data_IF_847591102783
#
_entry.id   IF_847591102783
#
_cell.length_a   1.000
_cell.length_b   1.000
_cell.length_c   1.000
_cell.angle_alpha   90.00
_cell.angle_beta   90.00
_cell.angle_gamma   90.00
#
_symmetry.space_group_name_H-M   'P 1'
#
loop_
_entity.id
_entity.type
_entity.pdbx_description
1 polymer ?
#
# COMPACT_ATOMS: atom_id res chain seq x y z
N UNK A 1 14.48 6.01 6.14
CA UNK A 1 13.65 5.34 7.44
C UNK A 1 12.32 5.70 7.51
N UNK A 2 11.79 4.58 7.49
CA UNK A 2 9.94 5.24 8.02
C UNK A 2 9.96 5.94 9.38
N UNK A 3 9.09 6.77 9.70
CA UNK A 3 8.42 6.93 10.63
C UNK A 3 7.52 6.18 11.35
N UNK A 4 7.13 6.20 12.80
CA UNK A 4 6.13 5.19 13.47
C UNK A 4 5.13 5.75 12.55
N UNK A 5 4.69 7.35 12.38
CA UNK A 5 3.65 8.09 11.57
C UNK A 5 3.50 7.23 9.73
N UNK A 6 4.52 7.09 9.62
CA UNK A 6 4.42 6.56 8.08
C UNK A 6 4.38 4.89 7.94
N UNK A 7 4.38 4.29 8.60
CA UNK A 7 3.88 3.04 9.49
C UNK A 7 2.61 2.57 9.48
N UNK A 8 2.32 3.57 10.09
CA UNK A 8 0.82 3.92 10.50
C UNK A 8 -0.26 4.36 9.46
N UNK A 9 -0.25 5.00 8.68
CA UNK A 9 -0.32 5.87 6.81
C UNK A 9 -0.45 4.67 6.22
N UNK A 10 0.86 3.66 5.84
CA UNK A 10 1.02 3.03 4.85
C UNK A 10 -0.08 1.79 5.35
N UNK A 11 -0.19 1.25 6.95
CA UNK A 11 -0.82 0.42 7.67
C UNK A 11 -2.45 0.65 6.68
N UNK A 12 -2.44 1.96 7.65
CA UNK A 12 -3.88 2.38 7.34
C UNK A 12 -4.58 2.12 5.88
N UNK A 13 -3.42 2.31 4.92
CA UNK A 13 -3.73 1.79 3.24
C UNK A 13 -4.09 0.65 2.95
N UNK A 14 -3.19 0.14 3.99
CA UNK A 14 -2.60 -1.24 3.83
C UNK A 14 -3.94 -2.27 3.47
N UNK A 15 -4.53 -1.84 5.26
CA UNK A 15 -5.33 -2.90 5.54
C UNK A 15 -7.25 -2.13 6.02
N UNK A 16 -6.76 -0.86 5.84
CA UNK A 16 -8.67 0.00 6.06
C UNK A 16 -8.90 0.55 4.75
N UNK A 17 -9.92 1.81 4.67
CA UNK A 17 -10.41 2.55 4.05
C UNK A 17 -9.49 3.99 3.75
N UNK A 18 -8.53 4.24 3.84
CA UNK A 18 -7.82 5.21 4.20
C UNK A 18 -7.55 5.48 2.10
N UNK A 19 -7.67 7.06 1.59
CA UNK A 19 -7.66 6.79 0.13
C UNK A 19 -6.50 7.09 -0.41
N UNK A 20 -5.84 6.44 -1.61
CA UNK A 20 -4.05 6.12 -2.26
C UNK A 20 -4.01 7.99 -2.07
N UNK A 21 -4.35 8.84 -2.51
CA UNK A 21 -4.21 10.27 -2.80
C UNK A 21 -3.31 10.74 -1.50
N UNK A 22 -3.81 10.19 -0.01
CA UNK A 22 -3.74 10.53 0.66
C UNK A 22 -2.41 9.95 2.12
N UNK A 23 -2.10 8.70 0.82
CA UNK A 23 -1.12 7.75 1.53
C UNK A 23 -0.07 7.94 0.36
N UNK A 24 -0.11 8.85 -0.57
CA UNK A 24 0.94 8.54 -1.49
C UNK A 24 2.44 9.28 -1.16
N UNK A 25 2.45 9.77 -0.12
CA UNK A 25 3.93 10.34 0.57
C UNK A 25 4.14 9.39 1.50
N UNK A 26 3.58 8.61 2.37
CA UNK A 26 4.27 7.75 3.13
C UNK A 26 4.58 6.11 2.28
N UNK A 27 3.76 5.75 1.47
CA UNK A 27 3.90 4.91 -0.14
C UNK A 27 5.25 5.14 -0.30
N UNK A 28 5.41 6.15 -1.15
CA UNK A 28 6.62 6.50 -1.81
C UNK A 28 7.93 6.32 -0.88
N UNK A 29 7.82 6.80 -0.06
CA UNK A 29 9.17 6.21 1.25
C UNK A 29 9.37 5.00 1.36
N UNK A 30 8.05 4.31 1.70
CA UNK A 30 7.69 2.55 1.99
C UNK A 30 8.09 2.23 0.65
N UNK A 31 8.31 1.96 -0.51
CA UNK A 31 8.62 1.48 -1.69
C UNK A 31 10.36 2.06 -1.53
N UNK A 32 10.41 3.24 -1.59
CA UNK A 32 12.00 3.44 -1.07
C UNK A 32 12.94 2.33 -0.21
N UNK A 33 12.28 2.00 0.46
CA UNK A 33 12.93 0.60 1.27
C UNK A 33 12.64 -0.56 0.83
N UNK A 34 11.20 -1.20 0.46
CA UNK A 34 11.04 -2.71 -0.14
C UNK A 34 12.14 -2.42 -1.22
N UNK A 35 12.75 -3.81 -1.01
CA UNK A 35 13.35 -4.43 -2.16
C UNK A 35 12.51 -5.18 -3.21
N UNK A 36 11.15 -5.24 -3.30
CA UNK A 36 9.94 -6.05 -3.89
C UNK A 36 9.61 -5.18 -5.20
N UNK A 37 9.29 -5.87 -6.09
CA UNK A 37 8.99 -5.11 -7.39
C UNK A 37 7.63 -4.35 -7.78
N UNK A 38 6.93 -4.78 -6.91
CA UNK A 38 5.54 -3.69 -6.38
C UNK A 38 5.35 -3.04 -7.56
N UNK A 39 4.59 -3.79 -8.89
CA UNK A 39 4.95 -3.38 -10.27
C UNK A 39 3.44 -2.40 -9.87
N UNK A 40 2.23 -2.51 -9.26
CA UNK A 40 1.20 -1.53 -8.91
C UNK A 40 1.51 -0.45 -8.75
N UNK A 41 2.00 -0.58 -7.29
CA UNK A 41 2.25 0.63 -6.40
C UNK A 41 3.66 1.38 -7.15
N UNK A 42 4.63 0.84 -7.59
CA UNK A 42 5.77 1.63 -8.73
C UNK A 42 4.87 2.37 -9.48
N UNK A 43 4.39 1.32 -10.54
CA UNK A 43 3.81 2.15 -11.69
C UNK A 43 2.49 3.49 -11.32
N UNK A 44 2.10 3.57 -10.58
CA UNK A 44 1.19 4.62 -9.75
C UNK A 44 1.84 5.62 -9.84
N UNK A 45 2.97 5.29 -8.77
CA UNK A 45 3.82 6.83 -8.60
C UNK A 45 4.27 7.28 -10.13
N UNK A 46 4.65 6.48 -10.67
CA UNK A 46 5.39 7.08 -11.93
C UNK A 46 4.54 7.26 -12.75
N UNK A 47 3.03 7.61 -12.37
CA UNK A 47 1.97 8.25 -13.28
C UNK A 47 1.71 7.53 -14.54
N UNK A 48 1.71 6.51 -14.05
CA UNK A 48 1.05 5.48 -14.95
C UNK A 48 -0.68 5.82 -14.69
N UNK A 49 -1.27 5.74 -15.92
CA UNK A 49 -2.87 5.70 -15.77
C UNK A 49 -3.36 4.54 -15.40
N UNK A 50 -4.62 4.63 -14.79
CA UNK A 50 -5.20 3.61 -14.50
C UNK A 50 -5.68 2.17 -15.19
N UNK A 51 -6.03 2.80 -16.43
CA UNK A 51 -6.21 1.87 -17.59
C UNK A 51 -5.09 1.41 -18.20
N UNK A 52 -3.58 1.12 -17.94
CA UNK A 52 -2.83 1.31 -18.27
C UNK A 52 -2.15 -0.18 -17.51
N UNK A 53 -2.27 0.54 -16.02
CA UNK A 53 -2.22 -0.34 -15.35
C UNK A 53 -3.06 -1.54 -14.92
N UNK A 54 -4.37 -1.86 -15.31
CA UNK A 54 -4.82 -2.66 -15.21
C UNK A 54 -4.80 -3.59 -16.65
N UNK A 55 -4.43 -3.30 -17.83
CA UNK A 55 -4.03 -3.64 -18.97
C UNK A 55 -2.47 -4.76 -18.48
N UNK A 56 -1.87 -4.03 -18.40
CA UNK A 56 -0.61 -4.73 -17.68
C UNK A 56 -0.20 -5.54 -16.83
N UNK A 57 -1.79 -5.61 -15.92
CA UNK A 57 -1.43 -6.47 -14.48
C UNK A 57 -2.66 -7.66 -15.09
N UNK A 58 -3.46 -7.42 -16.33
CA UNK A 58 -4.59 -8.19 -16.08
C UNK A 58 -5.17 -8.05 -15.28
N UNK A 59 -5.67 -6.68 -14.75
CA UNK A 59 -6.90 -6.66 -14.04
C UNK A 59 -8.33 -6.11 -14.73
N UNK A 60 -9.54 -6.82 -13.49
CA UNK A 60 -10.38 -6.31 -14.22
C UNK A 60 -11.04 -4.84 -13.62
N UNK A 61 -10.55 -3.90 -13.93
CA UNK A 61 -10.52 -2.82 -13.89
C UNK A 61 -10.13 -2.06 -12.37
N UNK A 62 -11.26 -0.70 -12.21
CA UNK A 62 -10.72 0.26 -10.82
C UNK A 62 -10.44 -0.59 -9.90
N UNK A 63 -11.54 -1.37 -9.48
CA UNK A 63 -11.85 -2.04 -8.00
C UNK A 63 -10.42 -3.54 -7.61
N UNK A 64 -10.10 -4.41 -8.84
CA UNK A 64 -8.88 -4.96 -8.87
C UNK A 64 -7.87 -4.21 -8.31
N UNK A 65 -7.31 -2.73 -9.22
CA UNK A 65 -6.38 -2.29 -8.76
C UNK A 65 -5.76 -1.92 -7.88
N UNK A 66 -7.38 -1.33 -7.01
CA UNK A 66 -6.89 -0.68 -5.68
C UNK A 66 -7.20 -1.99 -4.52
N UNK A 67 -7.36 -3.19 -5.00
CA UNK A 67 -7.06 -4.22 -4.34
C UNK A 67 -5.96 -4.90 -4.35
N UNK A 68 -5.32 -5.05 -5.63
CA UNK A 68 -3.91 -4.86 -5.81
C UNK A 68 -3.09 -3.93 -5.15
N UNK A 69 -3.26 -2.97 -5.76
CA UNK A 69 -2.39 -1.51 -4.40
C UNK A 69 -2.14 -1.67 -2.87
N UNK A 70 -3.29 -2.01 -2.26
CA UNK A 70 -3.48 -2.11 -0.85
C UNK A 70 -2.55 -3.68 -0.41
N UNK A 71 -2.62 -4.78 -1.96
CA UNK A 71 -2.32 -5.98 -1.16
C UNK A 71 -0.29 -5.51 -1.45
N UNK A 72 0.10 -5.11 -2.16
CA UNK A 72 1.23 -4.62 -2.28
C UNK A 72 2.07 -3.59 -1.45
N UNK A 73 0.83 -2.83 -1.02
CA UNK A 73 1.26 -2.10 0.44
C UNK A 73 1.45 -2.92 1.62
N UNK A 74 0.67 -3.98 2.01
CA UNK A 74 0.92 -5.07 2.86
C UNK A 74 1.89 -5.70 2.82
N UNK A 75 2.60 -6.39 1.12
CA UNK A 75 3.03 -7.37 1.43
C UNK A 75 4.71 -6.39 1.44
N UNK A 76 4.78 -5.10 1.22
CA UNK A 76 5.93 -4.60 1.68
C UNK A 76 6.57 -3.72 2.94
N UNK A 77 5.25 -3.81 3.63
CA UNK A 77 5.55 -3.44 5.04
C UNK A 77 5.74 -5.07 5.96
N UNK A 78 5.56 -5.84 5.70
CA UNK A 78 5.73 -7.30 5.81
C UNK A 78 7.11 -7.66 5.53
N UNK A 79 7.72 -7.31 4.25
CA UNK A 79 8.86 -7.88 3.79
C UNK A 79 9.50 -6.70 4.54
N UNK A 80 10.05 -5.30 4.98
CA UNK A 80 10.39 -4.90 6.28
C UNK A 80 10.38 -4.92 7.34
N UNK A 81 9.33 -5.51 8.05
CA UNK A 81 9.14 -6.26 9.24
C UNK A 81 7.50 -6.89 9.54
N UNK A 82 7.75 -7.86 9.45
CA UNK A 82 6.42 -8.59 9.69
C UNK A 82 5.75 -8.90 11.14
N UNK A 83 6.39 -8.82 12.22
CA UNK A 83 5.76 -8.80 13.29
C UNK A 83 5.21 -6.79 13.29
N UNK A 84 5.99 -5.80 12.86
CA UNK A 84 5.49 -4.68 13.22
C UNK A 84 4.09 -4.33 12.29
N UNK A 85 4.13 -5.34 11.03
CA UNK A 85 2.97 -5.06 10.24
C UNK A 85 1.81 -5.58 10.89
N UNK A 86 1.98 -6.95 11.08
CA UNK A 86 0.98 -7.36 11.96
C UNK A 86 -0.09 -6.92 13.09
N UNK A 87 1.41 -5.98 13.75
CA UNK A 87 0.45 -5.13 14.98
C UNK A 87 -0.35 -3.94 14.32
N UNK A 88 0.66 -3.79 13.78
CA UNK A 88 -0.31 -2.47 12.85
C UNK A 88 -1.70 -2.99 12.03
N UNK A 89 -1.84 -3.73 11.75
CA UNK A 89 -3.24 -4.43 10.78
C UNK A 89 -4.03 -4.44 12.31
N UNK A 90 -3.10 -5.40 13.34
CA UNK A 90 -4.77 -5.71 14.36
C UNK A 90 -4.76 -4.09 14.90
N UNK A 91 -4.08 -3.02 15.04
CA UNK A 91 -4.47 -1.80 15.27
C UNK A 91 -5.10 -0.97 14.41
N UNK A 92 -5.02 -1.11 13.63
CA UNK A 92 -5.97 -0.48 12.28
C UNK A 92 -6.90 -1.13 12.60
N UNK A 93 -7.63 -2.65 12.05
CA UNK A 93 -8.62 -3.04 12.12
C UNK A 93 -9.69 -2.60 13.62
N UNK A 94 -9.02 -2.17 15.35
CA UNK A 94 -9.60 -2.01 15.95
C UNK A 94 -10.24 -0.74 15.67
N UNK A 95 -9.29 0.69 15.29
CA UNK A 95 -9.68 1.98 14.71
C UNK A 95 -10.86 1.75 14.01
N UNK A 96 -11.46 1.12 12.91
CA UNK A 96 -12.12 0.79 11.91
C UNK A 96 -13.63 0.92 12.79
N UNK A 97 -13.92 0.04 13.76
CA UNK A 97 -14.91 0.20 14.66
C UNK A 97 -15.63 1.06 15.37
N UNK A 98 -15.08 2.15 15.27
CA UNK A 98 -16.02 3.44 16.04
C UNK A 98 -15.94 4.41 15.15
#
# INVERSE_FOLDING_TARGET
MLSDEDWLEAASFAFAHRPLAAALGCLNRLLMQADMPLPALRGRLQGKEEAALCAVLQLTGRKALQARWRREAADALRSLDAARAEALRQQVAHLQFF
#
